data_IF_388840783819
#
_entry.id   IF_388840783819
#
_cell.length_a   1.000
_cell.length_b   1.000
_cell.length_c   1.000
_cell.angle_alpha   90.00
_cell.angle_beta   90.00
_cell.angle_gamma   90.00
#
_symmetry.space_group_name_H-M   'P 1'
#
loop_
_entity.id
_entity.type
_entity.pdbx_description
1 polymer ?
#
# COMPACT_ATOMS: atom_id res chain seq x y z
N UNK A 1 -55.92 8.52 -3.98
CA UNK A 1 -55.41 8.69 -5.50
C UNK A 1 -54.38 9.63 -5.07
N UNK A 2 -53.08 9.98 -4.63
CA UNK A 2 -52.09 11.18 -4.27
C UNK A 2 -50.86 10.25 -5.13
N UNK A 3 -50.14 10.76 -6.19
CA UNK A 3 -48.90 10.18 -6.93
C UNK A 3 -47.77 10.77 -5.97
N UNK A 4 -47.16 9.62 -5.61
CA UNK A 4 -46.18 9.91 -4.62
C UNK A 4 -44.70 11.04 -5.72
N UNK A 5 -44.47 11.45 -5.84
CA UNK A 5 -42.64 12.07 -6.68
C UNK A 5 -41.62 11.17 -6.49
N UNK A 6 -41.69 9.89 -6.59
CA UNK A 6 -40.18 9.29 -6.52
C UNK A 6 -39.38 9.76 -6.86
N UNK A 7 -38.34 11.03 -6.85
CA UNK A 7 -36.86 11.48 -7.08
C UNK A 7 -36.46 10.27 -7.06
N UNK A 8 -35.74 9.87 -8.68
CA UNK A 8 -35.15 8.61 -8.43
C UNK A 8 -33.64 9.70 -8.97
N UNK A 9 -33.01 9.31 -8.05
CA UNK A 9 -31.19 9.50 -7.64
C UNK A 9 -30.62 8.80 -9.18
N UNK A 10 -30.70 8.75 -10.42
CA UNK A 10 -29.97 8.85 -11.40
C UNK A 10 -28.10 9.62 -11.22
N UNK A 11 -27.78 8.52 -10.53
CA UNK A 11 -26.00 8.33 -11.10
C UNK A 11 -25.74 8.50 -12.81
N UNK A 12 -25.67 9.39 -13.44
CA UNK A 12 -25.50 9.27 -14.48
C UNK A 12 -23.34 8.79 -14.72
N UNK A 13 -23.66 7.64 -15.55
CA UNK A 13 -22.25 7.04 -15.62
C UNK A 13 -21.80 8.48 -16.58
N UNK A 14 -20.52 8.65 -15.66
CA UNK A 14 -19.97 9.81 -16.63
C UNK A 14 -18.83 9.04 -17.51
N UNK A 15 -19.46 9.22 -19.26
CA UNK A 15 -18.07 8.90 -19.63
C UNK A 15 -17.29 9.99 -19.80
N UNK A 16 -16.18 9.06 -19.72
CA UNK A 16 -14.77 9.94 -19.59
C UNK A 16 -14.35 10.82 -20.69
N UNK A 17 -14.98 11.69 -20.85
CA UNK A 17 -14.52 12.73 -22.14
C UNK A 17 -12.54 12.66 -22.64
N UNK A 18 -12.18 12.50 -23.74
CA UNK A 18 -11.60 12.47 -23.87
C UNK A 18 -11.15 13.83 -24.56
N UNK A 19 -9.60 14.22 -23.89
CA UNK A 19 -9.23 15.84 -24.03
C UNK A 19 -8.10 15.27 -25.25
N UNK A 20 -8.53 15.53 -26.27
CA UNK A 20 -7.71 15.62 -27.85
C UNK A 20 -6.78 17.39 -28.02
N UNK A 21 -5.92 17.50 -27.99
CA UNK A 21 -5.35 18.66 -28.59
C UNK A 21 -4.20 18.00 -29.33
N UNK A 22 -4.81 17.84 -30.83
CA UNK A 22 -3.78 18.48 -31.65
C UNK A 22 -3.05 19.68 -31.76
N UNK A 23 -1.70 18.94 -31.70
CA UNK A 23 -0.80 19.83 -32.43
C UNK A 23 -0.04 19.07 -33.31
N UNK A 24 -0.35 19.77 -34.69
CA UNK A 24 0.48 19.13 -36.27
C UNK A 24 1.66 19.51 -36.22
N UNK A 25 2.48 18.91 -36.17
CA UNK A 25 4.24 19.73 -36.65
C UNK A 25 4.58 18.36 -37.82
N UNK A 26 4.23 18.84 -38.80
CA UNK A 26 4.92 18.76 -40.33
C UNK A 26 6.40 18.62 -39.94
N UNK A 27 6.95 17.56 -40.63
CA UNK A 27 8.28 17.39 -41.10
C UNK A 27 8.36 17.19 -42.12
N UNK A 28 9.21 17.76 -42.88
CA UNK A 28 9.72 16.81 -44.57
C UNK A 28 10.32 15.43 -44.67
N UNK A 29 10.21 14.24 -44.94
CA UNK A 29 11.18 13.30 -45.40
C UNK A 29 12.40 13.98 -46.23
N UNK A 30 13.90 13.76 -45.88
CA UNK A 30 15.13 13.02 -47.09
C UNK A 30 15.92 12.92 -46.24
N UNK A 31 16.42 11.45 -45.81
CA UNK A 31 17.76 11.48 -46.39
C UNK A 31 17.88 9.77 -46.39
N UNK A 32 18.05 9.41 -47.12
CA UNK A 32 18.79 7.51 -47.35
C UNK A 32 19.94 7.62 -46.86
N UNK A 33 20.37 6.65 -45.28
CA UNK A 33 21.85 6.27 -45.27
C UNK A 33 21.33 4.75 -44.42
N UNK A 34 21.61 4.18 -45.10
CA UNK A 34 22.44 2.80 -44.81
C UNK A 34 23.09 2.81 -43.33
N UNK A 35 22.05 2.07 -42.27
CA UNK A 35 22.55 2.18 -40.79
C UNK A 35 22.66 0.39 -40.76
N UNK A 36 23.71 -0.04 -40.55
CA UNK A 36 24.53 -1.16 -40.35
C UNK A 36 23.96 -1.55 -38.71
N UNK A 37 23.71 -3.12 -38.94
CA UNK A 37 23.32 -3.59 -37.60
C UNK A 37 24.77 -3.53 -37.01
N UNK A 38 24.85 -3.12 -35.72
CA UNK A 38 25.68 -3.17 -34.90
C UNK A 38 25.07 -3.87 -33.25
N UNK A 39 24.97 -5.26 -33.30
CA UNK A 39 24.70 -5.40 -32.15
C UNK A 39 25.19 -4.69 -31.04
N UNK A 40 24.59 -4.20 -30.46
CA UNK A 40 25.02 -3.73 -28.82
C UNK A 40 24.21 -4.85 -27.89
N UNK A 41 25.36 -5.92 -27.87
CA UNK A 41 24.73 -6.03 -26.25
C UNK A 41 25.36 -4.79 -25.36
N UNK A 42 23.89 -4.44 -24.89
CA UNK A 42 23.97 -3.45 -23.57
C UNK A 42 24.48 -4.53 -22.46
N UNK A 43 25.72 -3.73 -21.90
CA UNK A 43 26.48 -4.19 -21.01
C UNK A 43 25.68 -4.03 -19.73
N UNK A 44 24.92 -4.88 -18.56
CA UNK A 44 24.25 -4.67 -17.53
C UNK A 44 25.67 -4.64 -16.24
N UNK A 45 26.10 -3.28 -16.64
CA UNK A 45 27.11 -3.00 -15.81
C UNK A 45 26.85 -1.51 -15.58
N UNK A 46 26.00 -1.26 -14.44
CA UNK A 46 26.39 -0.19 -12.84
C UNK A 46 25.42 -1.01 -11.94
N UNK A 47 25.88 -2.11 -11.27
CA UNK A 47 25.23 -2.45 -10.19
C UNK A 47 25.75 -1.34 -9.25
N UNK A 48 25.01 -0.42 -8.47
CA UNK A 48 24.99 0.12 -7.59
C UNK A 48 25.58 -0.92 -6.05
N UNK A 49 27.31 -0.77 -5.89
CA UNK A 49 27.68 -1.20 -4.20
C UNK A 49 26.20 -0.76 -3.62
N UNK A 50 25.76 -2.07 -3.32
CA UNK A 50 24.45 -2.12 -1.69
C UNK A 50 25.65 -2.14 -0.70
N UNK A 51 25.75 -0.59 -0.23
CA UNK A 51 26.26 -0.81 0.65
C UNK A 51 27.00 -2.13 1.80
N UNK A 52 27.76 -3.04 1.66
CA UNK A 52 28.55 -4.09 2.24
C UNK A 52 28.42 -4.14 3.59
N UNK A 53 27.90 -3.24 4.43
CA UNK A 53 27.97 -3.10 6.01
C UNK A 53 27.16 -4.17 6.31
N UNK A 54 27.94 -5.28 7.32
CA UNK A 54 26.86 -6.31 7.40
C UNK A 54 25.74 -6.08 8.73
N UNK A 55 25.68 -4.68 9.01
CA UNK A 55 24.52 -4.26 9.71
C UNK A 55 23.55 -3.71 9.45
N UNK A 56 23.38 -3.23 8.03
CA UNK A 56 22.33 -2.95 7.31
C UNK A 56 21.18 -4.13 6.74
N UNK A 57 20.19 -3.64 6.61
CA UNK A 57 18.84 -4.70 6.53
C UNK A 57 18.49 -4.08 4.90
N UNK A 58 18.73 -4.77 3.76
CA UNK A 58 18.12 -4.54 2.24
C UNK A 58 16.43 -5.13 2.36
N UNK A 59 15.21 -4.39 1.37
CA UNK A 59 14.42 -4.72 1.72
C UNK A 59 13.93 -4.59 0.19
N UNK A 60 13.27 -5.70 -0.65
CA UNK A 60 12.61 -5.69 -2.10
C UNK A 60 11.43 -5.55 -1.96
N UNK A 61 10.74 -5.20 -2.55
CA UNK A 61 8.88 -5.49 -2.95
C UNK A 61 8.98 -4.76 -4.39
N UNK A 62 7.87 -6.12 -4.51
CA UNK A 62 7.84 -6.38 -6.33
C UNK A 62 6.84 -7.31 -6.42
N UNK A 63 5.51 -6.52 -7.21
CA UNK A 63 4.50 -6.73 -7.87
C UNK A 63 4.94 -7.87 -9.41
N UNK A 64 5.25 -9.24 -9.08
CA UNK A 64 5.87 -9.93 -10.28
C UNK A 64 4.52 -9.89 -11.61
N UNK A 65 3.89 -9.66 -11.20
CA UNK A 65 2.29 -9.90 -12.33
C UNK A 65 2.60 -11.07 -12.86
N UNK A 66 1.40 -11.54 -12.04
CA UNK A 66 0.96 -13.30 -12.22
C UNK A 66 0.91 -13.71 -13.81
N UNK A 67 1.23 -14.87 -14.23
CA UNK A 67 0.90 -15.21 -15.43
C UNK A 67 -0.59 -15.24 -15.77
N UNK A 68 -1.30 -15.83 -15.03
CA UNK A 68 -2.80 -15.33 -15.07
C UNK A 68 -3.37 -14.64 -15.49
N UNK A 69 -3.02 -12.93 -15.10
CA UNK A 69 -3.32 -11.73 -15.77
C UNK A 69 -2.27 -11.08 -16.69
N UNK A 70 -1.65 -11.65 -17.01
CA UNK A 70 -0.89 -10.87 -18.27
C UNK A 70 -1.12 -11.44 -19.34
N UNK A 71 -1.60 -10.65 -19.93
CA UNK A 71 -2.12 -11.03 -21.38
C UNK A 71 -0.74 -10.95 -22.63
N UNK A 72 -0.71 -11.72 -22.96
CA UNK A 72 0.16 -11.94 -24.13
C UNK A 72 -0.02 -10.87 -25.65
N UNK A 73 -1.35 -11.22 -25.99
CA UNK A 73 -1.70 -10.37 -27.30
C UNK A 73 -2.64 -9.30 -27.24
N UNK A 74 -2.33 -8.27 -27.46
CA UNK A 74 -3.27 -6.96 -27.29
C UNK A 74 -4.73 -7.15 -27.92
N UNK A 75 -4.13 -7.91 -28.90
CA UNK A 75 -5.89 -7.77 -30.05
C UNK A 75 -7.04 -9.13 -29.81
N UNK A 76 -5.95 -9.77 -29.34
CA UNK A 76 -6.75 -10.99 -28.45
C UNK A 76 -6.50 -11.36 -27.05
N UNK A 77 -7.49 -10.49 -26.50
CA UNK A 77 -7.57 -10.26 -24.95
C UNK A 77 -7.77 -11.20 -23.84
N UNK A 78 -8.21 -12.80 -24.65
CA UNK A 78 -8.90 -14.27 -24.03
C UNK A 78 -7.30 -14.81 -23.82
N UNK A 79 -6.19 -14.28 -24.27
CA UNK A 79 -4.70 -15.32 -24.07
C UNK A 79 -3.75 -15.19 -23.05
N UNK A 80 -3.67 -15.58 -21.78
CA UNK A 80 -2.95 -15.30 -20.72
C UNK A 80 -1.15 -15.69 -20.81
N UNK A 81 -0.23 -15.40 -20.24
CA UNK A 81 0.85 -15.72 -20.38
C UNK A 81 0.59 -16.89 -20.01
N UNK A 82 -0.19 -17.55 -19.00
CA UNK A 82 -0.42 -18.62 -18.27
C UNK A 82 -0.70 -19.64 -19.19
N UNK A 83 -1.21 -19.41 -20.30
CA UNK A 83 -1.56 -21.01 -21.60
C UNK A 83 -0.41 -21.01 -22.29
N UNK A 84 1.04 -20.36 -22.01
CA UNK A 84 2.17 -20.20 -22.53
C UNK A 84 3.30 -20.47 -21.94
N UNK A 85 3.44 -21.80 -21.50
CA UNK A 85 4.73 -22.36 -20.53
C UNK A 85 5.98 -21.92 -20.63
N UNK A 86 6.20 -21.42 -22.18
CA UNK A 86 7.52 -21.11 -22.77
C UNK A 86 8.04 -19.75 -22.41
N UNK A 87 6.86 -18.56 -21.92
CA UNK A 87 6.40 -17.46 -21.92
C UNK A 87 6.91 -17.00 -20.05
N UNK A 88 5.83 -17.54 -19.84
CA UNK A 88 5.99 -17.43 -18.24
C UNK A 88 7.50 -17.69 -17.64
N UNK A 89 7.42 -19.37 -18.17
CA UNK A 89 9.10 -20.16 -17.32
C UNK A 89 10.32 -18.63 -17.77
N UNK A 90 10.72 -18.01 -19.03
CA UNK A 90 11.40 -17.54 -19.51
C UNK A 90 11.34 -15.79 -18.81
N UNK A 91 10.07 -15.38 -18.73
CA UNK A 91 9.99 -14.21 -17.60
C UNK A 91 10.36 -14.71 -16.33
N UNK A 92 9.89 -15.43 -15.56
CA UNK A 92 10.12 -15.64 -14.42
C UNK A 92 11.55 -16.30 -13.70
N UNK A 93 12.13 -17.14 -14.65
CA UNK A 93 13.58 -17.21 -14.77
C UNK A 93 14.20 -15.65 -14.82
N UNK A 94 14.04 -14.26 -15.60
CA UNK A 94 14.73 -12.83 -15.62
C UNK A 94 14.18 -12.66 -14.21
N UNK A 95 12.86 -12.80 -13.79
CA UNK A 95 12.74 -12.01 -12.53
C UNK A 95 13.70 -12.16 -11.50
N UNK A 96 13.84 -14.04 -11.22
CA UNK A 96 14.71 -14.65 -10.68
C UNK A 96 16.28 -14.15 -10.58
N UNK A 97 16.32 -13.98 -12.07
CA UNK A 97 18.09 -13.75 -11.88
C UNK A 97 17.81 -12.05 -11.53
N UNK A 98 17.07 -11.53 -11.91
CA UNK A 98 17.13 -9.99 -11.04
C UNK A 98 16.97 -9.73 -9.83
N UNK A 99 16.30 -10.57 -8.65
CA UNK A 99 16.10 -10.55 -7.39
C UNK A 99 17.57 -11.25 -7.11
N UNK A 100 18.09 -12.19 -7.32
CA UNK A 100 18.96 -12.43 -6.67
C UNK A 100 20.35 -11.82 -7.42
N UNK A 101 20.89 -11.19 -8.43
CA UNK A 101 21.61 -10.18 -8.29
C UNK A 101 21.46 -9.14 -7.70
N UNK A 102 20.19 -8.62 -7.18
CA UNK A 102 20.22 -7.58 -5.79
C UNK A 102 20.25 -8.31 -4.81
N UNK A 103 20.56 -9.39 -4.21
CA UNK A 103 20.03 -10.43 -3.25
C UNK A 103 19.79 -9.48 -1.68
N UNK A 104 18.52 -9.01 -1.74
CA UNK A 104 18.15 -8.72 -0.92
C UNK A 104 18.14 -9.47 0.50
N UNK A 105 18.07 -8.72 1.92
CA UNK A 105 18.06 -9.65 2.95
C UNK A 105 16.88 -10.09 3.02
N UNK A 106 15.25 -8.90 2.57
CA UNK A 106 14.35 -9.59 2.37
C UNK A 106 13.58 -9.14 1.07
N UNK A 107 12.91 -10.08 0.52
CA UNK A 107 12.13 -10.19 -0.53
C UNK A 107 10.24 -9.86 -0.55
N UNK A 108 9.69 -9.36 -0.56
CA UNK A 108 8.06 -9.47 -0.67
C UNK A 108 7.85 -9.28 -1.91
N UNK A 109 7.18 -10.56 -2.49
CA UNK A 109 6.80 -10.21 -3.87
C UNK A 109 5.12 -10.68 -3.78
N UNK A 110 4.56 -9.84 -4.75
CA UNK A 110 2.75 -9.73 -4.85
C UNK A 110 2.83 -10.56 -5.90
N UNK A 111 1.44 -11.02 -6.00
CA UNK A 111 0.48 -11.24 -7.58
C UNK A 111 1.88 -12.76 -7.87
N UNK A 112 2.32 -13.32 -6.44
CA UNK A 112 3.18 -14.61 -6.86
C UNK A 112 1.73 -15.82 -7.21
N UNK A 113 2.35 -16.71 -8.17
CA UNK A 113 1.11 -17.54 -8.91
C UNK A 113 1.77 -19.02 -8.34
N UNK A 114 0.70 -18.68 -6.76
CA UNK A 114 0.64 -20.33 -5.99
C UNK A 114 0.37 -21.36 -6.54
N UNK A 115 -0.71 -21.04 -7.91
CA UNK A 115 -1.49 -22.12 -8.15
C UNK A 115 -0.99 -22.87 -9.47
N UNK A 116 0.22 -22.77 -9.43
CA UNK A 116 1.13 -23.79 -10.42
C UNK A 116 2.45 -24.10 -9.66
N UNK A 117 2.72 -25.53 -10.11
CA UNK A 117 3.39 -26.11 -8.77
C UNK A 117 4.57 -25.71 -9.47
N UNK A 118 5.22 -25.81 -11.05
CA UNK A 118 6.50 -26.03 -11.61
C UNK A 118 7.12 -24.49 -11.12
N UNK A 119 6.27 -23.44 -11.16
CA UNK A 119 6.39 -22.08 -10.76
C UNK A 119 7.14 -21.98 -9.24
N UNK A 120 6.13 -22.48 -8.53
CA UNK A 120 6.50 -22.81 -7.15
C UNK A 120 7.50 -23.34 -6.59
N UNK A 121 7.82 -24.50 -7.52
CA UNK A 121 9.05 -25.25 -7.35
C UNK A 121 10.50 -24.57 -7.65
N UNK A 122 10.25 -23.93 -8.69
CA UNK A 122 11.12 -22.75 -9.34
C UNK A 122 12.36 -22.14 -8.67
N UNK A 123 11.33 -21.16 -7.85
CA UNK A 123 11.41 -20.31 -6.86
C UNK A 123 11.65 -20.75 -5.23
N UNK A 124 11.67 -21.82 -5.14
CA UNK A 124 11.71 -22.85 -3.58
C UNK A 124 13.51 -22.88 -3.98
N UNK A 125 13.46 -23.64 -5.16
CA UNK A 125 14.70 -24.04 -5.67
C UNK A 125 15.71 -23.00 -5.76
N UNK A 126 15.64 -22.04 -6.49
CA UNK A 126 16.55 -21.37 -6.74
C UNK A 126 17.00 -20.13 -5.50
N UNK A 127 15.90 -19.70 -5.09
CA UNK A 127 16.23 -18.95 -3.46
C UNK A 127 16.86 -19.93 -2.53
N UNK A 128 16.35 -20.74 -2.58
CA UNK A 128 16.36 -21.78 -1.61
C UNK A 128 18.10 -22.29 -1.24
N UNK A 129 18.34 -22.37 -2.77
CA UNK A 129 20.16 -22.69 -3.09
C UNK A 129 20.86 -21.32 -2.67
N UNK A 130 20.46 -20.28 -3.12
CA UNK A 130 21.02 -18.90 -2.57
C UNK A 130 20.74 -18.66 -1.01
N UNK A 131 20.30 -19.23 -0.24
CA UNK A 131 20.14 -19.40 1.26
C UNK A 131 18.88 -18.82 1.55
N UNK A 132 17.88 -18.46 0.80
CA UNK A 132 16.66 -17.83 1.86
C UNK A 132 15.47 -19.01 2.29
N UNK A 133 15.13 -18.29 2.81
CA UNK A 133 13.55 -19.28 3.61
C UNK A 133 12.84 -18.46 3.31
N UNK A 134 11.37 -19.34 2.54
CA UNK A 134 10.26 -18.80 1.56
C UNK A 134 8.50 -18.73 2.56
N UNK A 135 8.21 -18.13 2.71
CA UNK A 135 6.94 -18.28 3.03
C UNK A 135 6.36 -17.83 2.02
N UNK A 136 5.17 -18.54 1.83
CA UNK A 136 4.14 -18.50 0.45
C UNK A 136 2.74 -18.71 1.63
N UNK A 137 1.53 -17.40 1.01
CA UNK A 137 0.42 -17.37 1.47
C UNK A 137 -0.60 -17.27 -0.14
N UNK A 138 -1.40 -18.03 -0.62
CA UNK A 138 -2.35 -17.72 -1.27
C UNK A 138 -3.47 -16.92 -1.25
N UNK A 139 -3.85 -16.23 -2.06
CA UNK A 139 -5.14 -15.73 -2.00
C UNK A 139 -6.62 -16.58 -1.94
N UNK A 140 -7.73 -16.47 -0.80
CA UNK A 140 -8.46 -16.87 -1.00
C UNK A 140 -9.21 -17.67 -1.78
N UNK A 141 -10.65 -18.06 -1.34
CA UNK A 141 -11.23 -18.19 -2.75
C UNK A 141 -10.52 -19.06 -4.17
N UNK A 142 -9.28 -19.60 -4.03
CA UNK A 142 -8.97 -20.23 -5.82
C UNK A 142 -8.11 -18.95 -6.26
N UNK A 143 -8.22 -18.14 -6.42
CA UNK A 143 -7.80 -17.10 -7.49
C UNK A 143 -6.21 -17.29 -7.86
N UNK A 144 -6.02 -18.27 -7.41
CA UNK A 144 -4.22 -19.07 -8.27
C UNK A 144 -3.14 -17.79 -7.75
N UNK A 145 -3.36 -16.50 -7.61
CA UNK A 145 -2.26 -16.08 -7.00
C UNK A 145 -2.00 -15.66 -5.40
N UNK A 146 -1.05 -15.26 -5.19
CA UNK A 146 -0.78 -14.74 -3.44
C UNK A 146 0.78 -14.26 -3.40
N UNK A 147 1.26 -13.94 -2.02
CA UNK A 147 2.30 -13.44 -1.52
C UNK A 147 3.40 -14.50 -1.51
N UNK A 148 4.51 -13.94 -1.54
CA UNK A 148 6.21 -14.98 -1.64
C UNK A 148 6.71 -13.95 -1.24
N UNK A 149 7.33 -14.22 0.65
CA UNK A 149 8.18 -13.67 1.30
C UNK A 149 9.04 -14.36 1.51
N UNK A 150 10.42 -13.77 1.03
CA UNK A 150 12.05 -14.54 1.22
C UNK A 150 12.71 -14.03 1.99
N UNK A 151 13.58 -14.75 3.26
CA UNK A 151 14.42 -14.20 4.22
C UNK A 151 15.74 -14.35 4.39
N UNK A 152 16.77 -14.18 4.03
CA UNK A 152 17.95 -14.49 3.75
C UNK A 152 18.23 -14.99 5.33
N UNK A 153 18.77 -16.73 4.95
CA UNK A 153 18.80 -17.02 6.65
C UNK A 153 20.34 -16.80 7.10
N UNK A 154 21.30 -15.98 6.55
CA UNK A 154 22.72 -15.68 6.82
C UNK A 154 22.71 -14.12 8.00
N UNK A 155 21.20 -13.66 7.57
CA UNK A 155 21.11 -12.14 8.09
C UNK A 155 20.31 -12.10 8.92
N UNK A 156 19.11 -13.09 8.82
CA UNK A 156 17.45 -12.97 9.67
C UNK A 156 17.23 -14.53 10.25
N UNK A 157 17.02 -14.65 11.09
CA UNK A 157 16.37 -16.00 12.01
C UNK A 157 14.94 -15.24 11.99
N UNK A 158 14.01 -16.44 11.67
CA UNK A 158 12.57 -16.30 12.22
C UNK A 158 11.95 -16.56 13.86
N UNK A 159 11.28 -15.47 13.95
CA UNK A 159 10.55 -15.69 15.32
C UNK A 159 9.48 -16.44 15.75
N UNK A 160 8.49 -15.76 14.40
CA UNK A 160 7.14 -16.07 14.14
C UNK A 160 6.61 -15.62 13.08
N UNK A 161 5.58 -16.31 12.42
CA UNK A 161 4.91 -16.32 10.92
C UNK A 161 3.34 -16.15 11.41
N UNK A 162 3.17 -15.45 11.35
CA UNK A 162 1.32 -15.26 10.85
C UNK A 162 0.84 -14.81 9.60
N UNK A 163 -0.19 -15.27 9.75
CA UNK A 163 -1.66 -15.25 8.71
C UNK A 163 -2.36 -14.44 8.58
N UNK A 164 -2.94 -13.22 7.96
CA UNK A 164 -3.72 -12.59 8.14
C UNK A 164 -4.57 -12.60 7.12
N UNK A 165 -6.06 -13.24 6.66
CA UNK A 165 -7.02 -13.24 5.96
C UNK A 165 -8.18 -12.45 5.85
N UNK A 166 -7.91 -11.04 5.04
CA UNK A 166 -9.07 -10.09 5.31
C UNK A 166 -10.70 -10.79 5.03
N UNK A 167 -11.17 -11.92 4.20
CA UNK A 167 -12.26 -12.58 4.13
C UNK A 167 -13.06 -11.42 3.40
N UNK A 168 -12.96 -10.67 2.51
CA UNK A 168 -13.33 -9.51 2.12
C UNK A 168 -13.67 -9.44 0.61
N UNK A 169 -13.71 -8.97 -0.05
CA UNK A 169 -14.89 -9.14 -1.96
C UNK A 169 -13.57 -9.33 -2.69
N UNK A 170 -12.37 -8.61 -1.94
CA UNK A 170 -10.97 -9.22 -3.22
C UNK A 170 -10.08 -10.39 -2.36
N UNK A 171 -10.19 -11.04 -1.90
CA UNK A 171 -9.91 -12.01 -1.11
C UNK A 171 -8.37 -11.78 -0.87
N UNK A 172 -8.02 -11.08 -0.42
CA UNK A 172 -6.68 -10.31 -0.66
C UNK A 172 -6.26 -11.06 1.17
N UNK A 173 -5.01 -10.75 1.37
CA UNK A 173 -4.55 -11.35 2.29
C UNK A 173 -3.15 -10.90 3.06
N UNK A 174 -2.33 -10.78 3.51
CA UNK A 174 -1.59 -10.36 3.94
C UNK A 174 -0.49 -11.55 5.17
N UNK A 175 1.31 -11.33 5.18
CA UNK A 175 1.61 -12.13 5.87
C UNK A 175 2.29 -11.17 6.98
N UNK A 176 2.50 -11.48 8.07
CA UNK A 176 3.05 -11.27 9.55
C UNK A 176 4.28 -11.64 9.73
N UNK A 177 5.69 -11.37 9.29
CA UNK A 177 7.03 -12.26 10.21
C UNK A 177 7.32 -10.95 11.23
N UNK A 178 7.49 -11.81 12.33
CA UNK A 178 8.84 -11.68 13.32
C UNK A 178 9.95 -12.15 13.12
N UNK A 179 10.77 -11.14 13.29
CA UNK A 179 12.47 -11.52 12.78
C UNK A 179 13.28 -11.07 13.29
N UNK A 180 14.42 -11.82 13.72
CA UNK A 180 15.79 -10.71 14.45
C UNK A 180 17.27 -11.17 13.54
N UNK A 181 17.77 -10.11 13.71
CA UNK A 181 19.09 -10.44 13.44
C UNK A 181 19.98 -11.49 13.61
N UNK A 182 20.59 -11.97 12.89
CA UNK A 182 21.61 -13.18 13.36
C UNK A 182 23.05 -12.60 13.97
N UNK A 183 23.43 -11.26 13.31
CA UNK A 183 24.55 -10.75 13.74
C UNK A 183 24.06 -9.52 14.68
N UNK A 184 24.72 -9.53 16.20
CA UNK A 184 24.60 -8.73 16.60
C UNK A 184 24.87 -6.79 16.27
N UNK A 185 24.16 -5.95 16.13
CA UNK A 185 24.31 -5.35 15.35
C UNK A 185 25.28 -3.88 16.43
N UNK A 186 25.64 -4.24 17.40
CA UNK A 186 26.92 -3.10 18.01
C UNK A 186 27.50 -4.42 18.97
N UNK A 187 28.56 -4.35 17.98
CA UNK A 187 30.03 -5.30 18.58
C UNK A 187 30.24 -4.86 19.67
N UNK A 188 30.52 -3.52 20.09
CA UNK A 188 31.14 -2.32 21.17
C UNK A 188 30.74 -2.07 22.14
N UNK A 189 29.38 -2.79 22.76
CA UNK A 189 28.85 -2.76 24.04
C UNK A 189 28.50 -3.95 24.53
N UNK A 190 28.70 -4.13 26.27
CA UNK A 190 28.07 -5.24 27.05
C UNK A 190 26.72 -5.72 27.00
N UNK A 191 26.18 -5.21 26.29
CA UNK A 191 24.58 -5.66 26.03
C UNK A 191 24.77 -5.61 24.94
N UNK A 192 24.66 -7.27 23.83
CA UNK A 192 24.57 -7.14 22.83
C UNK A 192 22.75 -7.61 22.83
N UNK A 193 22.24 -5.98 22.14
CA UNK A 193 20.89 -6.35 22.18
C UNK A 193 21.06 -6.92 20.15
N UNK A 194 20.09 -7.99 20.04
CA UNK A 194 19.41 -8.48 19.27
C UNK A 194 18.27 -7.81 18.44
N UNK A 195 18.64 -6.98 17.11
CA UNK A 195 17.56 -6.10 16.88
C UNK A 195 16.29 -7.29 16.59
N UNK A 196 15.34 -7.29 17.13
CA UNK A 196 13.99 -7.69 16.23
C UNK A 196 13.09 -6.71 15.80
N UNK A 197 12.50 -7.37 14.77
CA UNK A 197 11.35 -5.87 13.93
C UNK A 197 10.31 -6.72 13.31
N UNK A 198 9.05 -6.05 13.10
CA UNK A 198 8.02 -6.91 12.35
C UNK A 198 7.89 -6.47 10.79
N UNK A 199 7.73 -7.56 9.91
CA UNK A 199 7.68 -7.59 8.72
C UNK A 199 6.11 -7.54 8.13
N UNK A 200 5.26 -6.73 7.38
CA UNK A 200 4.29 -7.61 6.63
C UNK A 200 4.38 -7.30 5.14
N UNK A 201 3.89 -8.32 4.30
CA UNK A 201 3.72 -8.44 3.11
C UNK A 201 2.22 -8.42 2.73
N UNK A 202 2.11 -7.63 1.74
CA UNK A 202 0.74 -7.33 1.46
C UNK A 202 0.30 -7.21 -0.04
N UNK A 203 -0.67 -7.12 -0.59
CA UNK A 203 -1.22 -6.37 -1.92
C UNK A 203 -2.74 -6.61 -1.92
N UNK A 204 -3.12 -5.11 -1.44
CA UNK A 204 -3.95 -4.27 -1.26
C UNK A 204 -5.27 -4.42 -2.58
N UNK A 205 -6.60 -4.44 -2.02
CA UNK A 205 -7.49 -4.24 -3.65
C UNK A 205 -7.41 -3.77 -4.70
N UNK A 206 -7.52 -3.61 -5.79
CA UNK A 206 -6.93 -3.13 -6.83
C UNK A 206 -8.49 -1.96 -7.20
N UNK A 207 -8.10 -1.28 -7.41
CA UNK A 207 -9.12 0.09 -7.19
C UNK A 207 -10.01 0.11 -8.98
N UNK A 208 -10.89 -0.90 -8.87
CA UNK A 208 -11.72 -0.88 -9.90
C UNK A 208 -12.79 -0.27 -9.70
N UNK A 209 -13.21 0.90 -8.96
CA UNK A 209 -14.18 2.06 -8.76
C UNK A 209 -13.76 3.00 -7.14
N UNK A 210 -14.27 3.72 -7.29
CA UNK A 210 -14.04 4.63 -6.11
C UNK A 210 -14.38 4.43 -4.76
N UNK A 211 -15.38 3.70 -4.93
CA UNK A 211 -16.34 3.04 -3.77
C UNK A 211 -15.29 2.27 -2.88
N UNK A 212 -14.14 1.37 -3.77
CA UNK A 212 -13.47 0.74 -3.01
C UNK A 212 -12.25 1.07 -2.50
N UNK A 213 -12.79 2.25 -2.16
CA UNK A 213 -11.58 3.20 -1.47
C UNK A 213 -11.57 2.67 0.24
N UNK A 214 -13.21 2.61 0.70
CA UNK A 214 -13.43 2.09 1.89
C UNK A 214 -12.82 0.65 2.03
N UNK A 215 -12.84 -0.37 1.44
CA UNK A 215 -12.40 -1.89 1.22
C UNK A 215 -10.65 -1.74 2.00
N UNK A 216 -10.32 -0.93 0.97
CA UNK A 216 -8.71 -0.94 0.98
C UNK A 216 -7.98 -0.17 2.66
N UNK A 217 -8.72 1.32 2.85
CA UNK A 217 -8.72 1.71 4.02
C UNK A 217 -8.92 0.63 5.09
N UNK A 218 -9.75 -0.53 4.80
CA UNK A 218 -10.51 -1.72 6.02
C UNK A 218 -9.39 -2.42 6.05
N UNK A 219 -8.84 -3.02 4.73
CA UNK A 219 -7.77 -3.82 4.87
C UNK A 219 -6.61 -2.70 5.74
N UNK A 220 -6.18 -2.15 5.27
CA UNK A 220 -4.97 -1.53 6.33
C UNK A 220 -5.63 -1.59 7.71
N UNK A 221 -6.53 -0.76 8.15
CA UNK A 221 -6.76 -1.00 9.57
C UNK A 221 -6.61 -2.12 10.02
N UNK A 222 -7.48 -3.52 9.31
CA UNK A 222 -7.02 -4.64 10.02
C UNK A 222 -5.73 -4.42 10.52
N UNK A 223 -5.17 -5.00 9.20
CA UNK A 223 -3.16 -4.55 9.61
C UNK A 223 -3.11 -4.64 10.67
N UNK A 224 -2.91 -3.10 10.95
CA UNK A 224 -2.50 -2.51 11.88
C UNK A 224 -3.04 -2.89 13.66
N UNK A 225 -4.04 -3.39 12.96
CA UNK A 225 -4.94 -3.86 14.74
C UNK A 225 -4.49 -5.13 15.11
N UNK A 226 -3.97 -6.15 13.99
CA UNK A 226 -3.15 -7.55 14.22
C UNK A 226 -2.26 -6.95 14.29
N UNK A 227 -1.07 -6.23 13.83
CA UNK A 227 -0.31 -6.05 14.28
C UNK A 227 -0.15 -5.70 16.02
N UNK A 228 -0.68 -4.94 16.28
CA UNK A 228 -0.86 -4.53 17.53
C UNK A 228 -1.30 -5.37 18.77
N UNK A 229 -2.91 -6.57 17.87
CA UNK A 229 -2.69 -7.74 18.82
C UNK A 229 -1.48 -8.54 19.09
N UNK A 230 -0.69 -8.60 18.06
CA UNK A 230 0.52 -9.87 17.92
C UNK A 230 1.47 -8.98 18.86
N UNK A 231 1.78 -7.87 18.92
CA UNK A 231 2.65 -7.21 20.15
C UNK A 231 2.17 -7.29 21.51
N UNK A 232 0.60 -7.37 21.66
CA UNK A 232 0.30 -7.31 23.02
C UNK A 232 0.11 -8.49 23.32
N UNK A 233 0.11 -9.55 22.76
CA UNK A 233 -0.35 -11.19 22.81
C UNK A 233 1.46 -11.42 23.32
N UNK A 234 2.12 -10.98 22.82
CA UNK A 234 3.60 -11.43 22.77
C UNK A 234 4.63 -10.62 23.84
N UNK A 235 3.47 -9.31 24.51
CA UNK A 235 4.40 -8.55 25.62
C UNK A 235 5.91 -8.24 24.79
N UNK A 236 6.29 -8.18 23.45
CA UNK A 236 6.65 -7.09 22.59
C UNK A 236 7.31 -5.92 23.20
N UNK A 237 8.83 -5.72 23.19
CA UNK A 237 9.02 -4.14 23.33
C UNK A 237 8.76 -3.58 22.20
N UNK A 238 9.04 -1.94 22.27
CA UNK A 238 8.48 -0.96 21.06
C UNK A 238 9.95 -1.85 20.16
N UNK A 239 9.76 -1.50 18.93
CA UNK A 239 10.66 -2.27 18.00
C UNK A 239 10.13 -1.45 16.32
N UNK A 240 11.02 -1.60 15.23
CA UNK A 240 10.25 -0.96 14.05
C UNK A 240 8.74 -2.24 13.71
N UNK A 241 8.46 -1.60 12.27
CA UNK A 241 7.57 -2.00 11.83
C UNK A 241 7.95 -1.92 10.80
N UNK A 242 7.80 -2.68 9.39
CA UNK A 242 7.97 -2.57 7.91
C UNK A 242 6.73 -3.26 7.06
N UNK A 243 6.27 -2.29 6.74
CA UNK A 243 5.02 -3.08 5.48
C UNK A 243 5.16 -2.76 4.17
N UNK A 244 5.61 -3.96 3.87
CA UNK A 244 6.05 -4.11 2.10
C UNK A 244 4.57 -3.91 1.14
N UNK A 245 4.76 -4.01 -0.08
CA UNK A 245 3.92 -4.39 -0.87
C UNK A 245 3.19 -3.76 -2.02
N UNK A 246 2.15 -4.04 -2.83
CA UNK A 246 1.37 -2.97 -3.86
C UNK A 246 0.32 -2.67 -2.74
N UNK A 247 0.31 -1.27 -2.61
CA UNK A 247 -1.14 -0.72 -1.75
C UNK A 247 -2.39 -0.39 -2.75
N UNK A 248 -2.06 -0.57 -3.90
CA UNK A 248 -3.31 0.27 -4.93
C UNK A 248 -3.89 1.57 -4.50
N UNK A 249 -3.14 1.93 -4.67
CA UNK A 249 -3.06 3.99 -4.08
C UNK A 249 -2.08 4.67 -3.62
N UNK A 250 -1.91 5.82 -4.24
CA UNK A 250 -1.30 6.56 -4.39
C UNK A 250 -1.05 7.68 -3.45
N UNK A 251 -0.16 8.61 -2.89
CA UNK A 251 0.20 9.25 -1.97
C UNK A 251 -1.25 10.45 -1.57
N UNK A 252 -2.02 10.64 -3.33
CA UNK A 252 -3.67 11.31 -2.53
C UNK A 252 -4.66 10.65 -2.31
N UNK A 253 -4.19 9.37 -1.69
CA UNK A 253 -5.01 8.77 -1.23
C UNK A 253 -5.02 8.81 0.17
N UNK A 254 -6.89 7.83 0.52
CA UNK A 254 -7.06 7.99 1.78
C UNK A 254 -6.09 6.80 3.04
N UNK A 255 -5.68 5.74 2.25
CA UNK A 255 -4.36 4.59 2.90
C UNK A 255 -3.15 5.77 3.14
N UNK A 256 -2.67 5.92 2.09
CA UNK A 256 -1.76 6.75 2.11
C UNK A 256 -1.38 8.02 3.64
N UNK A 257 -2.62 8.93 3.63
CA UNK A 257 -3.01 9.97 4.85
C UNK A 257 -3.43 9.10 6.21
N UNK A 258 -3.76 7.82 6.01
CA UNK A 258 -4.12 7.01 7.38
C UNK A 258 -2.89 6.33 7.84
N UNK A 259 -1.94 6.14 6.98
CA UNK A 259 -0.31 5.48 7.28
C UNK A 259 0.40 6.45 8.07
N UNK A 260 0.12 7.73 7.62
CA UNK A 260 0.73 8.97 7.54
C UNK A 260 0.44 9.47 9.28
N UNK A 261 -1.25 9.12 9.68
CA UNK A 261 -1.30 10.08 11.39
C UNK A 261 -0.81 8.82 12.40
N UNK A 262 -0.74 7.25 11.41
CA UNK A 262 -0.17 5.96 12.42
C UNK A 262 1.26 6.73 12.37
N UNK A 263 1.94 7.37 12.09
CA UNK A 263 3.78 7.58 12.01
C UNK A 263 4.56 6.41 11.17
N UNK A 264 3.58 5.86 10.36
CA UNK A 264 4.34 5.59 9.26
C UNK A 264 4.85 6.37 7.89
N UNK A 265 6.11 6.31 7.65
CA UNK A 265 7.00 7.19 6.69
C UNK A 265 7.25 6.29 5.63
N UNK A 266 6.77 6.98 4.35
CA UNK A 266 7.24 6.41 2.97
C UNK A 266 9.38 6.27 3.20
N UNK A 267 9.90 5.37 2.96
CA UNK A 267 11.00 5.02 2.75
C UNK A 267 11.58 5.23 1.64
N UNK A 268 11.08 5.24 0.69
CA UNK A 268 11.24 6.10 -0.82
C UNK A 268 11.66 7.50 -1.02
N UNK A 269 10.24 8.09 0.20
CA UNK A 269 10.25 9.47 0.01
C UNK A 269 11.46 10.28 0.86
N UNK A 270 11.56 9.45 1.88
CA UNK A 270 12.64 10.21 2.43
C UNK A 270 13.89 9.71 2.26
N UNK A 271 14.31 8.74 1.63
CA UNK A 271 15.83 8.28 0.71
C UNK A 271 15.75 10.00 -0.32
N UNK A 272 15.00 9.90 -0.75
CA UNK A 272 14.86 10.88 -2.23
C UNK A 272 14.35 12.54 -1.57
N UNK A 273 13.98 12.68 -0.50
CA UNK A 273 13.44 13.88 0.23
C UNK A 273 12.59 14.32 -0.18
N UNK A 274 11.55 13.49 -0.82
CA UNK A 274 10.63 14.25 -1.23
C UNK A 274 9.20 14.20 -0.09
N UNK A 275 8.45 15.41 0.14
CA UNK A 275 7.85 16.08 0.83
C UNK A 275 5.94 15.03 0.91
N UNK A 276 5.51 15.14 1.92
CA UNK A 276 4.18 13.92 1.83
C UNK A 276 3.41 15.35 1.03
N UNK A 277 3.53 16.08 0.69
CA UNK A 277 2.92 17.17 -0.17
C UNK A 277 2.40 16.98 -1.18
N UNK A 278 1.12 17.14 -1.60
CA UNK A 278 0.04 16.78 -2.93
C UNK A 278 0.93 16.70 -4.52
N UNK A 279 1.85 18.14 -4.23
CA UNK A 279 3.37 18.45 -5.54
C UNK A 279 3.89 17.32 -5.89
N UNK A 280 4.54 16.21 -4.82
CA UNK A 280 5.34 15.54 -4.83
C UNK A 280 4.90 13.68 -5.40
N UNK A 281 3.47 13.61 -5.07
CA UNK A 281 2.23 12.75 -5.54
C UNK A 281 2.88 11.76 -7.14
N UNK A 282 3.45 13.07 -7.67
CA UNK A 282 3.57 12.28 -9.14
C UNK A 282 5.45 12.26 -9.79
N UNK A 283 6.51 12.54 -8.36
CA UNK A 283 7.36 12.92 -8.72
C UNK A 283 8.01 11.17 -9.05
N UNK A 284 7.24 10.15 -8.86
CA UNK A 284 7.93 8.88 -9.25
C UNK A 284 7.06 8.04 -9.39
N UNK A 285 7.13 7.04 -10.49
CA UNK A 285 6.34 5.75 -10.62
C UNK A 285 6.73 4.30 -10.20
N UNK A 286 5.42 3.80 -10.30
CA UNK A 286 6.01 2.12 -10.05
C UNK A 286 4.80 1.19 -11.01
N UNK A 287 4.06 1.49 -11.42
CA UNK A 287 2.96 0.73 -12.18
C UNK A 287 2.86 1.46 -13.62
N UNK A 288 2.29 0.99 -14.28
CA UNK A 288 2.19 1.15 -15.58
C UNK A 288 0.75 0.48 -15.70
N UNK A 289 -0.47 0.77 -15.78
CA UNK A 289 -1.62 0.08 -15.74
C UNK A 289 -2.10 -0.33 -17.44
N UNK A 290 -2.56 -1.01 -17.87
CA UNK A 290 -3.14 -1.79 -19.18
C UNK A 290 -3.82 -0.75 -20.07
N UNK A 291 -3.99 0.47 -19.65
CA UNK A 291 -4.46 1.76 -20.40
C UNK A 291 -3.44 2.95 -20.83
N UNK A 292 -2.29 2.69 -19.98
CA UNK A 292 -0.86 3.36 -19.99
C UNK A 292 -0.48 4.32 -19.20
N UNK A 293 -1.55 4.57 -18.44
CA UNK A 293 -1.58 5.56 -16.60
C UNK A 293 -0.65 5.19 -16.39
N UNK A 294 0.04 5.67 -15.35
CA UNK A 294 1.39 5.58 -14.47
C UNK A 294 1.23 6.41 -13.27
N UNK A 295 1.32 5.51 -12.46
CA UNK A 295 1.19 5.91 -10.61
C UNK A 295 2.66 5.41 -9.67
N UNK A 296 2.58 5.98 -8.66
CA UNK A 296 3.60 5.14 -7.74
C UNK A 296 2.34 4.46 -6.68
N UNK A 297 2.12 3.35 -6.71
CA UNK A 297 1.32 2.54 -5.71
C UNK A 297 2.58 1.46 -4.99
N UNK A 298 3.45 1.04 -5.24
CA UNK A 298 4.57 0.32 -4.48
C UNK A 298 5.06 1.03 -3.46
N UNK A 299 5.03 0.75 -1.96
CA UNK A 299 5.82 1.30 -0.77
C UNK A 299 6.52 -0.01 -0.05
N UNK A 300 7.12 1.01 0.87
CA UNK A 300 8.41 -0.03 1.62
C UNK A 300 7.95 1.35 3.23
N UNK A 301 6.92 0.97 4.11
CA UNK A 301 6.66 1.74 4.56
C UNK A 301 7.36 1.41 6.34
N UNK A 302 8.02 2.53 7.05
CA UNK A 302 8.67 2.59 8.00
C UNK A 302 7.70 2.95 8.88
N UNK A 303 7.90 2.28 10.04
CA UNK A 303 7.26 2.78 11.65
C UNK A 303 8.46 2.54 12.42
N UNK A 304 9.39 3.64 12.94
CA UNK A 304 10.03 3.53 14.26
C UNK A 304 9.39 3.44 15.65
N UNK A 305 9.89 3.06 16.57
CA UNK A 305 9.31 3.36 18.08
C UNK A 305 9.13 4.26 18.43
N UNK A 306 9.95 5.44 18.23
CA UNK A 306 9.83 6.71 18.56
C UNK A 306 9.02 8.07 17.87
N UNK A 307 8.00 6.92 16.92
CA UNK A 307 7.12 7.54 16.28
C UNK A 307 6.28 7.90 16.79
N UNK A 308 5.41 9.04 17.23
CA UNK A 308 4.09 9.65 17.76
C UNK A 308 3.02 9.07 16.95
N UNK A 309 2.10 8.76 17.04
CA UNK A 309 0.78 8.34 16.33
C UNK A 309 -0.22 8.45 16.63
N UNK A 310 -1.37 8.82 16.12
CA UNK A 310 -2.72 9.48 16.80
C UNK A 310 -3.51 8.12 17.11
N UNK A 311 -4.24 8.24 18.64
CA UNK A 311 -5.75 6.66 18.46
C UNK A 311 -6.24 6.26 17.13
N UNK A 312 -5.60 5.24 16.79
CA UNK A 312 -6.17 4.46 15.63
C UNK A 312 -7.50 4.40 15.16
N UNK A 313 -8.23 3.93 15.80
CA UNK A 313 -9.90 4.17 16.22
C UNK A 313 -10.10 5.94 15.83
N UNK A 314 -9.56 6.84 16.27
CA UNK A 314 -10.08 8.48 15.77
C UNK A 314 -9.37 8.60 14.34
N UNK A 315 -7.74 8.18 14.28
CA UNK A 315 -7.57 8.43 13.13
C UNK A 315 -7.85 7.62 11.45
N UNK A 316 -8.70 6.21 11.96
CA UNK A 316 -9.43 5.38 10.86
C UNK A 316 -10.98 6.50 10.68
N UNK A 317 -11.24 6.63 11.97
CA UNK A 317 -12.97 7.70 11.85
C UNK A 317 -12.47 8.61 10.77
N UNK A 318 -11.72 9.45 11.04
CA UNK A 318 -10.98 11.10 9.86
C UNK A 318 -10.98 10.38 8.42
N UNK A 319 -10.42 9.12 8.39
CA UNK A 319 -9.89 8.84 6.96
C UNK A 319 -11.29 8.06 6.30
N UNK A 320 -12.08 7.49 6.74
CA UNK A 320 -13.40 6.94 6.76
C UNK A 320 -14.26 8.44 6.30
N UNK A 321 -14.47 9.51 7.16
CA UNK A 321 -15.11 10.78 7.16
C UNK A 321 -14.37 11.53 5.97
N UNK A 322 -13.58 11.58 5.50
CA UNK A 322 -12.64 11.88 4.29
C UNK A 322 -13.45 11.20 3.18
N UNK A 323 -13.75 10.27 3.21
CA UNK A 323 -14.01 9.10 1.90
C UNK A 323 -15.61 9.80 1.60
N UNK A 324 -16.17 9.77 2.94
CA UNK A 324 -17.64 10.45 2.88
C UNK A 324 -17.82 11.93 2.50
N UNK A 325 -16.62 12.58 2.56
CA UNK A 325 -16.73 13.96 2.39
C UNK A 325 -16.50 14.05 0.69
N UNK A 326 -15.25 13.24 0.16
CA UNK A 326 -15.11 13.41 -1.15
C UNK A 326 -15.76 12.41 -2.09
N UNK A 327 -17.29 11.92 -1.19
CA UNK A 327 -18.30 11.29 -2.31
C UNK A 327 -19.58 11.70 -2.20
N UNK A 328 -19.69 12.98 -1.20
CA UNK A 328 -20.33 14.19 -0.94
C UNK A 328 -20.18 15.18 -2.28
N UNK A 329 -19.03 15.59 -2.43
CA UNK A 329 -18.45 16.30 -3.26
C UNK A 329 -18.44 16.10 -4.75
N UNK A 330 -18.10 14.89 -4.43
CA UNK A 330 -18.34 14.32 -5.99
C UNK A 330 -19.59 14.23 -6.53
N UNK A 331 -20.42 14.25 -5.49
CA UNK A 331 -22.40 14.28 -6.37
C UNK A 331 -22.28 15.95 -5.81
N UNK A 332 -21.41 16.97 -6.32
CA UNK A 332 -21.74 18.24 -6.17
C UNK A 332 -22.55 19.07 -5.30
N UNK A 333 -22.27 18.01 -3.50
CA UNK A 333 -23.34 18.54 -2.54
C UNK A 333 -22.33 19.67 -1.78
N UNK A 334 -22.94 21.00 -1.55
CA UNK A 334 -22.23 21.75 -0.44
C UNK A 334 -22.36 21.26 0.86
N UNK A 335 -21.99 22.25 1.60
CA UNK A 335 -21.87 21.88 3.06
C UNK A 335 -23.11 21.60 3.86
N UNK A 336 -24.05 22.48 2.93
CA UNK A 336 -25.90 22.60 3.81
C UNK A 336 -26.07 21.68 2.83
N UNK A 337 -26.29 21.06 1.84
CA UNK A 337 -26.75 20.06 0.99
C UNK A 337 -26.31 19.37 1.80
N UNK A 338 -25.24 18.51 2.18
CA UNK A 338 -24.51 17.37 2.43
C UNK A 338 -25.28 17.31 3.86
N UNK A 339 -25.32 18.14 4.43
CA UNK A 339 -25.57 17.87 6.45
C UNK A 339 -27.39 17.59 5.82
N UNK A 340 -27.88 18.03 4.68
CA UNK A 340 -29.34 17.42 4.69
C UNK A 340 -29.89 16.26 4.33
N UNK A 341 -28.13 16.03 2.88
CA UNK A 341 -28.38 14.49 2.82
C UNK A 341 -28.02 13.14 4.06
N UNK A 342 -27.42 13.74 4.42
CA UNK A 342 -27.60 12.71 5.81
C UNK A 342 -28.38 13.01 6.89
N UNK A 343 -29.22 14.10 7.07
CA UNK A 343 -30.46 14.02 7.67
C UNK A 343 -31.56 13.28 7.27
N UNK A 344 -31.42 13.59 6.17
CA UNK A 344 -32.40 12.54 5.18
C UNK A 344 -33.88 13.60 5.25
N UNK A 345 -35.47 12.41 5.17
CA UNK A 345 -36.47 13.37 5.18
C UNK A 345 -37.08 13.29 6.85
N UNK A 346 -36.31 13.86 7.73
CA UNK A 346 -36.72 13.75 9.13
C UNK A 346 -37.06 14.90 9.52
N UNK A 347 -37.84 15.47 9.92
CA UNK A 347 -38.30 16.53 10.34
C UNK A 347 -37.28 17.39 11.46
N UNK A 348 -36.37 16.51 11.88
CA UNK A 348 -35.64 17.08 13.18
C UNK A 348 -34.31 17.69 12.36
N UNK A 349 -33.83 18.67 13.67
CA UNK A 349 -32.93 20.02 12.59
C UNK A 349 -31.54 18.86 12.45
N UNK A 350 -31.14 17.93 13.39
CA UNK A 350 -30.59 17.02 13.21
C UNK A 350 -29.93 15.57 13.04
N UNK A 351 -29.27 15.00 12.23
CA UNK A 351 -29.00 13.78 11.92
C UNK A 351 -29.08 12.52 12.76
N UNK A 352 -29.82 11.86 12.87
CA UNK A 352 -30.37 10.68 13.63
C UNK A 352 -29.29 9.72 12.71
N UNK A 353 -29.07 8.39 14.26
CA UNK A 353 -28.17 7.19 13.44
C UNK A 353 -29.03 6.81 12.55
N UNK A 354 -30.16 6.36 12.44
CA UNK A 354 -30.86 5.87 11.51
C UNK A 354 -31.03 6.48 9.79
N UNK A 355 -31.18 7.88 10.04
CA UNK A 355 -30.82 8.96 8.99
C UNK A 355 -29.05 8.86 8.51
N UNK A 356 -28.02 8.84 9.42
CA UNK A 356 -26.85 8.54 9.23
C UNK A 356 -26.55 7.17 8.33
N UNK A 357 -27.39 6.29 9.41
CA UNK A 357 -26.81 4.56 8.32
C UNK A 357 -27.62 4.75 7.07
N UNK A 358 -28.67 4.94 6.72
CA UNK A 358 -28.86 5.45 5.27
C UNK A 358 -28.34 6.33 4.27
N UNK A 359 -27.87 7.30 4.57
CA UNK A 359 -26.67 8.05 3.92
C UNK A 359 -25.65 7.28 3.45
N UNK A 360 -25.27 6.44 4.56
CA UNK A 360 -23.65 6.01 4.38
C UNK A 360 -24.16 4.51 3.14
N UNK A 361 -25.77 4.09 3.48
CA UNK A 361 -25.71 3.27 2.29
C UNK A 361 -25.79 3.58 1.26
N UNK A 362 -26.12 4.69 0.75
CA UNK A 362 -26.68 5.61 -0.30
C UNK A 362 -25.39 5.58 -1.00
N UNK A 363 -24.19 6.45 -0.44
CA UNK A 363 -23.02 6.52 -0.84
C UNK A 363 -21.98 5.35 -1.18
N UNK A 364 -22.39 3.86 -0.67
CA UNK A 364 -21.88 2.84 -0.33
C UNK A 364 -20.91 2.71 0.28
N UNK A 365 -20.82 3.23 1.18
CA UNK A 365 -19.65 2.85 2.61
C UNK A 365 -19.91 1.78 3.31
N UNK A 366 -21.65 1.26 3.48
CA UNK A 366 -21.91 -0.01 3.86
C UNK A 366 -22.87 -0.65 3.33
N UNK A 367 -23.20 -2.15 3.41
CA UNK A 367 -24.17 -2.45 2.40
C UNK A 367 -23.26 -4.12 1.98
N UNK A 368 -23.79 -4.60 1.34
CA UNK A 368 -23.37 -5.95 0.79
C UNK A 368 -22.61 -5.94 -0.67
N UNK A 369 -21.85 -6.30 -1.51
CA UNK A 369 -20.80 -7.63 -0.85
C UNK A 369 -19.35 -7.07 0.36
N UNK A 370 -20.07 -5.64 0.34
CA UNK A 370 -18.57 -4.63 0.68
C UNK A 370 -19.01 -3.43 1.21
N UNK A 371 -18.26 -3.14 2.15
CA UNK A 371 -18.33 -1.48 3.15
C UNK A 371 -18.22 -1.97 4.80
N UNK A 372 -18.68 -1.13 5.03
CA UNK A 372 -18.07 -1.06 7.16
C UNK A 372 -19.22 -1.92 7.89
N UNK A 373 -18.96 -2.89 8.66
CA UNK A 373 -19.66 -3.72 9.25
C UNK A 373 -20.53 -2.53 10.56
N UNK A 374 -21.19 -2.96 11.07
CA UNK A 374 -22.28 -2.95 11.82
C UNK A 374 -21.38 -2.68 13.32
N UNK A 375 -20.32 -2.55 13.47
CA UNK A 375 -19.13 -2.46 14.73
C UNK A 375 -18.87 -0.80 14.37
N UNK A 376 -18.35 -1.06 13.18
CA UNK A 376 -17.14 -0.19 12.50
C UNK A 376 -18.49 1.39 12.38
N UNK A 377 -19.76 0.85 11.56
CA UNK A 377 -20.90 1.74 11.84
C UNK A 377 -20.96 2.51 13.69
N UNK A 378 -21.14 1.93 14.13
CA UNK A 378 -21.29 2.32 15.61
C UNK A 378 -19.82 3.17 16.23
N UNK A 379 -18.73 2.83 15.71
CA UNK A 379 -17.39 3.54 16.29
C UNK A 379 -17.62 4.92 15.38
N UNK A 380 -18.07 4.87 14.42
CA UNK A 380 -18.39 6.12 13.62
C UNK A 380 -18.69 7.19 14.02
N UNK A 381 -20.16 6.50 14.60
CA UNK A 381 -21.30 7.65 15.05
C UNK A 381 -20.92 7.82 16.37
N UNK A 382 -20.54 7.12 17.11
CA UNK A 382 -19.55 7.67 18.49
C UNK A 382 -18.23 8.55 18.33
N UNK A 383 -17.66 8.74 17.21
CA UNK A 383 -16.57 9.67 16.90
C UNK A 383 -17.59 10.80 16.26
N UNK A 384 -18.70 10.72 15.74
CA UNK A 384 -19.52 11.93 15.00
C UNK A 384 -19.86 12.87 16.46
N UNK A 385 -20.97 12.09 16.88
CA UNK A 385 -21.67 12.23 17.66
C UNK A 385 -21.00 12.55 19.25
N UNK A 386 -20.14 14.11 19.43
CA UNK A 386 -19.36 14.53 20.73
C UNK A 386 -19.58 14.20 21.84
N UNK A 387 -20.97 14.95 22.14
CA UNK A 387 -21.51 15.11 23.14
C UNK A 387 -22.20 13.87 23.63
N UNK A 388 -22.84 13.11 22.83
CA UNK A 388 -23.32 11.50 23.68
C UNK A 388 -24.42 11.93 23.51
N UNK A 389 -25.18 12.71 22.99
CA UNK A 389 -26.53 13.16 23.08
C UNK A 389 -27.73 12.18 22.28
N UNK A 390 -26.91 11.19 21.25
CA UNK A 390 -27.84 10.54 20.25
C UNK A 390 -28.09 11.00 19.17
N UNK A 391 -27.73 12.35 18.63
CA UNK A 391 -28.06 12.98 17.37
C UNK A 391 -26.87 14.24 16.35
N UNK A 392 -26.21 14.40 15.62
CA UNK A 392 -25.57 15.00 15.14
C UNK A 392 -26.24 15.74 14.60
N UNK A 393 -25.15 17.12 15.38
CA UNK A 393 -26.28 18.68 15.02
C UNK A 393 -25.18 18.85 13.62
N UNK A 394 -25.27 20.24 13.60
CA UNK A 394 -24.51 20.76 12.07
C UNK A 394 -23.12 21.50 12.54
N UNK A 395 -22.60 21.63 13.76
CA UNK A 395 -21.53 21.79 14.50
C UNK A 395 -20.79 20.55 14.55
N UNK A 396 -21.38 19.63 15.18
CA UNK A 396 -20.69 18.63 15.01
C UNK A 396 -20.30 17.79 13.78
N UNK A 397 -21.22 17.84 12.53
CA UNK A 397 -20.70 17.39 11.13
C UNK A 397 -20.37 18.19 10.76
N UNK A 398 -19.63 19.69 10.80
CA UNK A 398 -19.09 20.39 10.26
C UNK A 398 -17.76 20.30 11.01
N UNK A 399 -17.55 20.16 12.22
CA UNK A 399 -16.20 19.74 12.81
C UNK A 399 -15.81 18.36 12.33
N UNK A 400 -16.46 17.56 12.65
CA UNK A 400 -15.97 15.85 12.30
C UNK A 400 -15.90 15.29 10.70
N UNK A 401 -17.19 15.69 10.62
CA UNK A 401 -17.10 14.96 9.22
C UNK A 401 -16.87 16.01 7.96
N UNK A 402 -17.58 17.31 7.54
CA UNK A 402 -17.01 18.00 6.91
C UNK A 402 -15.60 18.67 6.83
N UNK A 403 -15.31 19.20 8.11
CA UNK A 403 -13.79 20.14 8.43
C UNK A 403 -12.76 19.04 8.60
N UNK A 404 -13.42 17.51 8.45
CA UNK A 404 -12.60 16.60 9.12
C UNK A 404 -11.17 16.38 8.04
N UNK A 405 -10.07 17.02 8.65
CA UNK A 405 -8.69 16.59 7.58
C UNK A 405 -8.16 15.48 8.25
N UNK A 406 -7.34 14.59 7.35
CA UNK A 406 -6.62 13.08 7.89
C UNK A 406 -5.23 14.58 7.82
N UNK A 407 -4.97 14.62 9.03
CA UNK A 407 -3.82 15.60 9.25
C UNK A 407 -2.97 15.03 9.57
N UNK A 408 -1.13 15.10 8.61
CA UNK A 408 -0.59 14.07 8.58
C UNK A 408 0.65 14.28 9.58
N UNK A 409 -0.08 15.16 10.46
CA UNK A 409 1.22 15.98 11.43
C UNK A 409 1.08 15.39 12.60
N UNK A 410 1.10 14.59 13.39
CA UNK A 410 1.21 14.25 14.90
C UNK A 410 1.82 15.39 15.41
N UNK A 411 0.76 16.25 16.22
CA UNK A 411 1.30 17.24 17.12
C UNK A 411 2.28 16.64 18.54
N UNK A 412 3.33 16.66 18.92
CA UNK A 412 3.81 16.42 20.45
C UNK A 412 2.76 17.05 21.00
N UNK A 413 2.27 16.82 21.66
CA UNK A 413 2.24 16.99 23.23
C UNK A 413 3.20 16.69 24.06
N UNK A 414 3.65 17.76 24.91
CA UNK A 414 4.74 17.55 25.69
C UNK A 414 4.68 16.67 26.84
N UNK A 415 5.01 15.10 26.25
CA UNK A 415 5.45 14.18 27.33
C UNK A 415 6.04 14.45 28.01
N UNK A 416 5.75 14.69 29.68
CA UNK A 416 6.87 14.47 31.01
C UNK A 416 7.49 13.56 30.16
N UNK A 417 9.09 13.97 30.63
CA UNK A 417 10.67 13.23 30.74
C UNK A 417 10.73 11.86 31.35
N UNK A 418 9.62 11.59 32.27
CA UNK A 418 9.98 10.30 32.68
C UNK A 418 9.93 9.30 32.15
N UNK A 419 11.15 8.54 32.44
CA UNK A 419 11.54 6.90 31.65
C UNK A 419 11.58 6.88 29.94
N UNK A 420 12.88 7.77 29.46
CA UNK A 420 13.12 6.97 28.26
C UNK A 420 13.29 5.74 28.28
N UNK A 421 13.07 4.96 27.36
CA UNK A 421 13.22 3.96 27.23
C UNK A 421 14.70 3.71 25.78
N UNK A 422 15.61 2.95 25.45
CA UNK A 422 16.33 2.96 24.60
C UNK A 422 15.67 2.06 23.76
N UNK A 423 15.31 2.01 22.67
CA UNK A 423 15.01 1.27 21.89
C UNK A 423 15.86 0.90 20.37
N UNK A 424 15.92 0.30 19.35
CA UNK A 424 17.26 0.47 18.55
C UNK A 424 15.71 0.19 17.19
N UNK A 425 15.94 1.56 16.26
CA UNK A 425 15.12 1.54 15.51
C UNK A 425 15.90 1.73 14.34
N UNK A 426 15.46 1.93 12.77
CA UNK A 426 15.95 2.20 11.31
C UNK A 426 16.17 3.45 11.11
N UNK A 427 17.31 4.00 10.63
CA UNK A 427 17.49 5.05 9.15
C UNK A 427 17.49 5.07 8.44
N UNK A 428 16.53 4.98 7.20
CA UNK A 428 16.94 5.00 5.86
C UNK A 428 18.28 5.27 5.22
N UNK A 429 18.89 4.66 4.53
CA UNK A 429 19.93 4.95 3.85
C UNK A 429 19.98 5.24 2.21
N UNK A 430 19.24 4.42 1.85
CA UNK A 430 18.72 4.74 0.24
C UNK A 430 17.63 3.88 -0.25
N UNK A 431 17.00 4.32 -1.37
CA UNK A 431 16.16 3.83 -1.76
C UNK A 431 15.77 3.95 -3.52
N UNK A 432 15.87 2.81 -4.27
CA UNK A 432 15.69 2.77 -5.74
C UNK A 432 14.26 2.32 -6.15
N UNK A 433 14.24 2.57 -7.02
CA UNK A 433 13.43 2.02 -8.08
C UNK A 433 14.29 1.12 -9.56
N UNK A 434 13.77 -0.18 -9.97
CA UNK A 434 14.21 -0.48 -10.83
C UNK A 434 13.21 -1.01 -11.95
N UNK A 435 12.88 -0.54 -13.20
CA UNK A 435 14.46 0.31 -13.83
C UNK A 435 14.22 1.36 -13.11
N UNK A 436 15.90 2.53 -13.19
CA UNK A 436 15.90 3.56 -13.09
C UNK A 436 14.86 4.97 -13.50
N UNK A 437 14.38 4.68 -14.36
CA UNK A 437 13.86 5.49 -15.64
C UNK A 437 12.33 6.14 -14.64
N UNK A 438 11.86 4.92 -13.70
CA UNK A 438 11.00 5.29 -12.58
C UNK A 438 11.35 5.86 -11.74
N UNK A 439 12.34 6.60 -11.36
CA UNK A 439 12.54 7.27 -10.35
C UNK A 439 12.37 8.80 -10.81
N UNK A 440 12.44 8.88 -11.89
CA UNK A 440 12.07 10.56 -13.13
C UNK A 440 10.49 10.36 -13.55
N UNK A 441 9.40 9.42 -12.94
CA UNK A 441 8.43 9.19 -13.60
C UNK A 441 8.13 9.18 -14.48
N UNK A 442 8.91 8.43 -15.45
CA UNK A 442 9.01 7.58 -16.87
C UNK A 442 9.09 6.22 -16.74
N UNK A 443 8.45 5.59 -17.75
CA UNK A 443 8.12 4.73 -18.01
C UNK A 443 8.96 3.83 -19.03
N UNK A 444 9.79 2.88 -18.86
CA UNK A 444 10.70 2.67 -20.65
C UNK A 444 9.60 1.45 -21.21
N UNK A 445 9.82 1.81 -22.64
CA UNK A 445 8.79 0.57 -23.29
C UNK A 445 9.49 -0.56 -23.97
N UNK A 446 10.44 -1.27 -23.25
CA UNK A 446 11.01 -2.12 -23.44
C UNK A 446 11.25 -2.96 -22.14
N UNK A 447 10.71 -1.94 -20.80
CA UNK A 447 10.18 -2.97 -19.83
C UNK A 447 9.21 -3.99 -19.68
N UNK A 448 9.73 -5.12 -19.48
CA UNK A 448 8.76 -6.33 -19.38
C UNK A 448 9.19 -7.77 -18.62
N UNK A 449 9.31 -7.19 -17.61
CA UNK A 449 9.35 -8.13 -16.03
C UNK A 449 8.18 -7.93 -15.75
N UNK A 450 7.36 -7.20 -15.53
CA UNK A 450 5.93 -6.33 -14.92
C UNK A 450 5.55 -5.37 -15.06
N UNK A 451 4.29 -4.90 -14.92
CA UNK A 451 3.71 -3.50 -15.46
C UNK A 451 4.05 -2.73 -14.10
N UNK A 452 4.67 -3.35 -13.08
CA UNK A 452 5.36 -2.80 -11.64
C UNK A 452 6.67 -2.74 -11.76
N UNK A 453 7.46 -2.10 -11.46
CA UNK A 453 8.46 -1.46 -10.99
C UNK A 453 8.91 -2.29 -9.71
N UNK A 454 10.02 -2.49 -9.50
CA UNK A 454 11.10 -3.23 -8.30
C UNK A 454 11.57 -2.16 -7.64
N UNK A 455 10.91 -1.99 -6.18
CA UNK A 455 11.10 -1.30 -5.25
C UNK A 455 12.21 -2.00 -4.06
N UNK A 456 13.40 -1.08 -3.70
CA UNK A 456 14.41 -1.90 -3.08
C UNK A 456 14.88 -0.83 -2.39
N UNK A 457 14.64 -0.49 -0.52
CA UNK A 457 15.26 0.09 0.10
C UNK A 457 16.93 -0.67 1.02
N UNK A 458 17.34 0.30 1.18
CA UNK A 458 18.29 -0.29 2.36
C UNK A 458 18.24 0.74 4.01
N UNK A 459 18.09 0.19 4.83
CA UNK A 459 17.98 0.27 6.24
C UNK A 459 19.50 0.31 7.09
N UNK A 460 19.70 1.13 7.79
CA UNK A 460 20.81 1.21 8.78
C UNK A 460 20.14 1.07 10.70
N UNK A 461 20.67 0.47 11.14
CA UNK A 461 19.86 0.26 12.55
C UNK A 461 20.59 1.94 13.46
N UNK A 462 19.51 1.93 13.87
CA UNK A 462 19.73 3.18 15.02
C UNK A 462 19.55 3.30 16.20
N UNK A 463 20.02 3.78 17.33
CA UNK A 463 19.36 3.80 18.79
C UNK A 463 18.75 4.84 18.82
N UNK A 464 17.41 4.77 19.44
CA UNK A 464 16.13 5.91 19.45
C UNK A 464 15.37 6.10 20.90
N UNK A 465 15.53 7.35 21.56
CA UNK A 465 14.81 7.74 22.70
C UNK A 465 13.43 7.54 22.45
N UNK A 466 12.70 6.16 23.02
CA UNK A 466 10.80 6.18 22.86
C UNK A 466 10.47 6.73 24.36
N UNK A 467 9.24 7.37 24.24
CA UNK A 467 8.60 7.59 25.49
C UNK A 467 7.83 6.08 25.45
N UNK A 468 7.80 5.98 27.45
CA UNK A 468 6.66 4.81 27.90
C UNK A 468 5.76 5.07 27.71
N UNK A 469 4.80 4.11 26.75
CA UNK A 469 3.49 3.68 26.17
C UNK A 469 2.45 4.09 27.43
#
# INVERSE_FOLDING_TARGET
MVVAAGSKFNLRRGNSGSCSSHNNVVINDRDGGEFSRRNKSGCFSSMVEVDKDPSCVSFTTFNILAPIYKRIDPQNQGVRESDCRSFWLARNQRILDSLLSESSSIMCLQEFWVGNEELVHMYEERLGDAGYQLFKLARTNNRGDGLLTAIRKDHLSIVNYRELLFNDCGDRVAQLLHVQSVNPILQNQKDSLNQEFLIVNTHLLFPHDSSLSIVRLDQVYQILQYVELYQRENRLKPMPIILCGDWNGSKRGHVYKFLRSQGFVSSYDIANQYTDSYADAHKWVSHRNHRGNICGVDFIWLYNPNQARKPMKTSWAEAVFSILKFQLRKASLSEDDAFTFLKGDNCTDSVTYISFSEALRKVKLIGVPYGLCFQQLQDLWNQADVDGNGVIDFEEFKQKIWNSTCSEHVCMEDSNPEQEQEAIGFKVKNAMLFPREMEKGLWPEDYSLSDHARLTCVFSPAKMSCSSL
#
